data_IF_515427358105
#
_entry.id   IF_515427358105
#
_cell.length_a   1.000
_cell.length_b   1.000
_cell.length_c   1.000
_cell.angle_alpha   90.00
_cell.angle_beta   90.00
_cell.angle_gamma   90.00
#
_symmetry.space_group_name_H-M   'P 1'
#
loop_
_entity.id
_entity.type
_entity.pdbx_description
1 polymer ?
#
# COMPACT_ATOMS: atom_id res chain seq x y z
N UNK A 1 -30.09 -26.80 -74.89
CA UNK A 1 -28.88 -26.89 -74.29
C UNK A 1 -28.41 -28.27 -74.37
N UNK A 2 -27.52 -28.83 -74.85
CA UNK A 2 -26.38 -29.78 -74.88
C UNK A 2 -26.00 -30.26 -73.66
N UNK A 3 -26.07 -31.52 -73.29
CA UNK A 3 -25.64 -31.94 -71.93
C UNK A 3 -24.24 -31.54 -71.78
N UNK A 4 -23.25 -31.02 -70.40
CA UNK A 4 -22.23 -30.83 -70.34
C UNK A 4 -21.09 -32.41 -70.33
N UNK A 5 -20.25 -32.46 -70.85
CA UNK A 5 -19.35 -33.04 -70.82
C UNK A 5 -19.38 -34.12 -69.71
N UNK A 6 -19.32 -35.29 -69.33
CA UNK A 6 -19.13 -36.01 -68.01
C UNK A 6 -17.54 -35.84 -67.45
N UNK A 7 -16.74 -35.58 -67.97
CA UNK A 7 -15.38 -35.09 -67.30
C UNK A 7 -15.64 -33.50 -66.49
N UNK A 8 -16.16 -32.43 -67.62
CA UNK A 8 -16.17 -31.39 -66.74
C UNK A 8 -17.04 -31.36 -65.77
N UNK A 9 -18.18 -32.24 -65.73
CA UNK A 9 -19.45 -32.30 -64.55
C UNK A 9 -18.81 -32.86 -63.52
N UNK A 10 -17.60 -34.11 -63.40
CA UNK A 10 -16.70 -34.43 -62.25
C UNK A 10 -15.77 -33.66 -61.44
N UNK A 11 -14.73 -32.69 -62.40
CA UNK A 11 -13.92 -31.81 -62.13
C UNK A 11 -15.05 -30.80 -61.13
N UNK A 12 -16.03 -29.76 -61.67
CA UNK A 12 -17.01 -29.43 -60.94
C UNK A 12 -17.66 -29.96 -59.95
N UNK A 13 -17.95 -31.05 -59.41
CA UNK A 13 -18.22 -31.61 -58.46
C UNK A 13 -17.03 -31.68 -57.50
N UNK A 14 -15.77 -32.31 -58.12
CA UNK A 14 -14.68 -31.66 -57.42
C UNK A 14 -14.36 -30.57 -56.60
N UNK A 15 -14.57 -29.81 -57.56
CA UNK A 15 -14.62 -28.29 -57.04
C UNK A 15 -15.67 -27.50 -56.00
N UNK A 16 -16.79 -28.18 -56.19
CA UNK A 16 -17.61 -27.71 -55.49
C UNK A 16 -17.55 -28.32 -54.08
N UNK A 17 -17.32 -29.58 -53.92
CA UNK A 17 -16.98 -30.38 -52.72
C UNK A 17 -16.04 -30.27 -51.89
N UNK A 18 -14.72 -29.53 -52.81
CA UNK A 18 -13.36 -29.10 -51.76
C UNK A 18 -13.77 -27.81 -51.47
N UNK A 19 -14.57 -26.95 -52.32
CA UNK A 19 -14.99 -25.20 -51.38
C UNK A 19 -16.20 -25.62 -50.27
N UNK A 20 -17.07 -26.08 -50.65
CA UNK A 20 -17.86 -27.18 -48.96
C UNK A 20 -16.94 -27.46 -48.12
N UNK A 21 -16.20 -28.63 -48.09
CA UNK A 21 -15.28 -28.41 -47.14
C UNK A 21 -14.66 -27.69 -46.68
N UNK A 22 -13.83 -26.96 -47.32
CA UNK A 22 -13.26 -25.22 -46.81
C UNK A 22 -14.05 -24.96 -45.72
N UNK A 23 -15.19 -24.93 -46.45
CA UNK A 23 -16.15 -23.50 -45.49
C UNK A 23 -16.76 -24.34 -44.59
N UNK A 24 -17.12 -25.74 -44.19
CA UNK A 24 -17.09 -26.44 -43.11
C UNK A 24 -16.32 -25.95 -42.61
N UNK A 25 -14.79 -26.25 -42.15
CA UNK A 25 -14.02 -26.38 -41.77
C UNK A 25 -13.83 -24.71 -41.26
N UNK A 26 -14.00 -23.70 -42.24
CA UNK A 26 -13.42 -22.49 -41.54
C UNK A 26 -14.66 -22.22 -40.42
N UNK A 27 -15.88 -22.53 -41.12
CA UNK A 27 -17.17 -22.34 -40.32
C UNK A 27 -16.61 -23.04 -38.94
N UNK A 28 -16.61 -24.31 -38.73
CA UNK A 28 -16.15 -25.10 -37.16
C UNK A 28 -15.01 -24.63 -36.53
N UNK A 29 -14.13 -23.83 -37.19
CA UNK A 29 -12.69 -23.60 -36.68
C UNK A 29 -13.26 -22.30 -36.37
N UNK A 30 -14.18 -20.92 -37.22
CA UNK A 30 -14.91 -20.17 -36.54
C UNK A 30 -15.71 -19.66 -35.16
N UNK A 31 -16.40 -20.67 -35.12
CA UNK A 31 -17.29 -21.41 -34.30
C UNK A 31 -16.58 -21.29 -33.00
N UNK A 32 -15.69 -22.70 -32.99
CA UNK A 32 -14.83 -23.05 -31.82
C UNK A 32 -13.90 -21.99 -31.28
N UNK A 33 -13.26 -20.93 -31.94
CA UNK A 33 -12.81 -19.90 -31.68
C UNK A 33 -13.70 -19.01 -30.76
N UNK A 34 -14.38 -18.56 -31.51
CA UNK A 34 -15.89 -17.78 -30.94
C UNK A 34 -16.29 -18.03 -29.45
N UNK A 35 -16.91 -19.47 -29.51
CA UNK A 35 -17.12 -20.08 -28.62
C UNK A 35 -16.26 -20.53 -27.10
N UNK A 36 -14.89 -20.37 -27.74
CA UNK A 36 -14.03 -20.61 -26.66
C UNK A 36 -14.35 -19.67 -25.24
N UNK A 37 -14.15 -19.01 -25.50
CA UNK A 37 -14.17 -17.91 -24.59
C UNK A 37 -15.50 -17.85 -23.81
N UNK A 38 -16.77 -18.55 -24.03
CA UNK A 38 -17.45 -18.83 -23.16
C UNK A 38 -17.79 -19.87 -22.76
N UNK A 39 -17.23 -20.71 -23.31
CA UNK A 39 -17.31 -22.02 -22.38
C UNK A 39 -16.36 -21.90 -21.03
N UNK A 40 -14.89 -21.02 -20.47
CA UNK A 40 -14.41 -20.79 -19.82
C UNK A 40 -14.82 -20.12 -19.15
N UNK A 41 -16.03 -19.27 -19.16
CA UNK A 41 -17.14 -18.88 -18.41
C UNK A 41 -18.20 -19.37 -17.20
N UNK A 42 -17.79 -20.96 -17.60
CA UNK A 42 -19.23 -21.66 -16.82
C UNK A 42 -17.84 -23.05 -15.64
N UNK A 43 -16.86 -22.22 -15.61
CA UNK A 43 -16.62 -23.04 -13.91
C UNK A 43 -16.87 -22.18 -12.63
N UNK A 44 -18.00 -22.38 -12.61
CA UNK A 44 -18.76 -22.03 -11.20
C UNK A 44 -17.90 -22.60 -10.38
N UNK A 45 -16.52 -21.61 -9.70
CA UNK A 45 -16.67 -21.94 -8.00
C UNK A 45 -17.08 -21.81 -7.37
N UNK A 46 -17.56 -23.26 -7.25
CA UNK A 46 -18.40 -23.23 -5.79
C UNK A 46 -17.57 -22.25 -4.42
N UNK A 47 -18.07 -21.32 -3.67
CA UNK A 47 -17.20 -21.13 -2.34
C UNK A 47 -17.65 -21.67 -1.60
N UNK A 48 -16.07 -22.23 -1.29
CA UNK A 48 -16.17 -22.83 0.01
C UNK A 48 -16.86 -22.29 1.18
N UNK A 49 -17.70 -23.49 1.91
CA UNK A 49 -19.11 -22.52 2.68
C UNK A 49 -18.07 -22.22 4.36
N UNK A 50 -16.65 -22.31 4.23
CA UNK A 50 -15.89 -21.95 5.68
C UNK A 50 -15.01 -20.79 5.70
N UNK A 51 -14.73 -20.00 4.64
CA UNK A 51 -13.95 -19.26 4.41
C UNK A 51 -15.14 -17.12 4.45
N UNK A 52 -15.38 -17.26 5.42
CA UNK A 52 -15.37 -15.81 5.12
C UNK A 52 -14.60 -15.10 5.58
N UNK A 53 -14.33 -13.95 5.05
CA UNK A 53 -13.47 -13.24 5.27
C UNK A 53 -13.80 -11.89 6.40
N UNK A 54 -12.87 -12.08 7.73
CA UNK A 54 -13.42 -11.06 9.00
C UNK A 54 -12.97 -9.74 8.79
N UNK A 55 -12.08 -9.38 7.65
CA UNK A 55 -11.57 -8.33 7.08
C UNK A 55 -12.76 -7.03 7.09
N UNK A 56 -14.19 -7.33 6.77
CA UNK A 56 -15.25 -6.75 6.77
C UNK A 56 -15.49 -6.27 7.96
N UNK A 57 -15.73 -7.19 8.66
CA UNK A 57 -15.95 -6.88 10.52
C UNK A 57 -14.84 -6.29 11.53
N UNK A 58 -13.37 -6.38 10.84
CA UNK A 58 -12.60 -5.57 11.89
C UNK A 58 -12.73 -4.16 11.12
N UNK A 59 -12.91 -3.49 10.18
CA UNK A 59 -12.86 -2.25 9.69
C UNK A 59 -14.07 -1.89 10.29
N UNK A 60 -15.22 -2.97 10.61
CA UNK A 60 -16.54 -2.26 11.33
C UNK A 60 -15.95 -2.35 12.80
N UNK A 61 -15.43 -2.83 13.11
CA UNK A 61 -15.37 -3.24 14.62
C UNK A 61 -14.44 -1.77 14.97
N UNK A 62 -13.22 -1.61 14.22
CA UNK A 62 -12.71 -0.51 14.28
C UNK A 62 -13.06 1.46 14.44
N UNK A 63 -14.37 1.12 12.98
CA UNK A 63 -15.01 2.54 13.02
C UNK A 63 -16.03 2.65 14.36
N UNK A 64 -15.93 1.58 15.14
CA UNK A 64 -16.69 1.61 16.41
C UNK A 64 -16.17 1.89 17.83
N UNK A 65 -14.81 1.23 17.74
CA UNK A 65 -13.88 1.29 18.73
C UNK A 65 -13.52 2.53 19.05
N UNK A 66 -12.93 2.68 20.43
CA UNK A 66 -12.02 3.46 21.19
C UNK A 66 -11.57 2.95 21.88
N UNK A 67 -10.29 3.34 22.38
CA UNK A 67 -9.48 3.33 23.83
C UNK A 67 -8.69 4.25 23.34
N UNK A 68 -8.77 4.54 25.09
CA UNK A 68 -7.92 5.58 25.77
C UNK A 68 -6.26 5.22 25.49
N UNK A 69 -5.39 6.15 25.61
CA UNK A 69 -4.18 6.00 24.85
C UNK A 69 -3.32 7.33 26.06
N UNK A 70 -2.77 7.05 26.88
CA UNK A 70 -1.74 7.73 27.55
C UNK A 70 -0.72 8.43 26.62
N UNK A 71 -0.56 9.51 26.38
CA UNK A 71 1.04 9.64 25.55
C UNK A 71 2.01 10.05 26.95
N UNK A 72 3.03 9.52 26.22
CA UNK A 72 4.34 9.20 27.52
C UNK A 72 5.26 9.65 26.70
N UNK A 73 6.67 9.75 27.07
CA UNK A 73 7.32 10.01 26.52
C UNK A 73 8.15 8.37 26.37
N UNK A 74 9.27 8.09 25.54
CA UNK A 74 9.60 6.69 25.51
C UNK A 74 11.04 7.14 24.83
N UNK A 75 12.21 6.78 26.07
CA UNK A 75 13.20 6.35 25.70
C UNK A 75 13.94 6.12 24.37
N UNK A 76 13.25 4.97 24.37
CA UNK A 76 13.38 3.93 23.49
C UNK A 76 13.10 4.10 21.84
N UNK A 77 12.27 5.27 21.94
CA UNK A 77 11.63 5.86 20.37
C UNK A 77 12.69 7.17 19.79
N UNK A 78 13.12 7.90 21.49
CA UNK A 78 13.79 9.11 21.34
C UNK A 78 15.46 9.15 21.19
N UNK A 79 15.79 8.04 20.37
CA UNK A 79 17.24 7.89 20.43
C UNK A 79 17.44 7.17 18.84
N UNK A 80 18.50 7.86 18.42
CA UNK A 80 19.48 7.38 16.90
C UNK A 80 20.11 6.30 17.02
N UNK A 81 20.46 5.35 18.31
CA UNK A 81 21.17 4.11 18.40
C UNK A 81 20.42 2.89 17.92
N UNK A 82 21.09 1.99 16.80
CA UNK A 82 20.82 1.32 16.08
C UNK A 82 20.49 0.05 17.39
N UNK A 83 20.59 0.44 18.60
CA UNK A 83 20.39 -0.75 18.82
C UNK A 83 18.98 -1.16 19.51
N UNK A 84 18.06 0.26 18.84
CA UNK A 84 16.32 0.61 19.08
C UNK A 84 16.08 0.69 17.40
N UNK A 85 16.46 0.15 16.63
CA UNK A 85 16.35 -0.69 15.22
C UNK A 85 14.92 -1.63 14.91
N UNK A 86 15.41 -2.52 15.93
CA UNK A 86 14.37 -3.27 15.90
C UNK A 86 13.02 -3.08 16.16
N UNK A 87 12.96 -2.15 17.44
CA UNK A 87 11.43 -1.40 17.66
C UNK A 87 10.41 -0.94 16.77
N UNK A 88 11.69 -0.09 15.43
CA UNK A 88 10.79 0.49 14.46
C UNK A 88 10.19 -0.27 13.56
N UNK A 89 11.18 -1.72 13.34
CA UNK A 89 11.21 -2.55 12.44
C UNK A 89 9.81 -3.27 13.02
N UNK A 90 10.08 -3.74 14.35
CA UNK A 90 8.41 -4.58 14.69
C UNK A 90 7.42 -3.53 14.78
N UNK A 91 7.13 -2.42 15.09
CA UNK A 91 6.18 -1.38 14.79
C UNK A 91 4.99 -1.69 13.58
N UNK A 92 5.66 -3.04 12.47
CA UNK A 92 4.72 -3.10 11.83
C UNK A 92 4.80 -4.84 11.75
N UNK A 93 3.65 -5.20 11.43
CA UNK A 93 3.42 -6.57 11.87
C UNK A 93 3.91 -7.63 10.99
N UNK A 94 4.23 -8.90 10.51
CA UNK A 94 5.09 -9.18 10.38
C UNK A 94 5.18 -9.49 8.80
N UNK A 95 3.67 -9.39 8.27
CA UNK A 95 3.08 -9.21 6.28
C UNK A 95 3.80 -7.82 6.00
N UNK A 96 4.15 -6.89 6.62
CA UNK A 96 4.83 -5.61 6.19
C UNK A 96 3.32 -4.45 6.83
N UNK A 97 2.47 -5.13 7.31
CA UNK A 97 0.96 -3.99 7.35
C UNK A 97 0.21 -4.21 6.07
N UNK A 98 0.23 -5.41 5.59
CA UNK A 98 -0.75 -5.51 4.22
C UNK A 98 -2.13 -5.81 4.24
N UNK A 99 -2.97 -5.70 3.58
CA UNK A 99 -4.51 -7.06 3.24
C UNK A 99 -3.44 -7.88 1.98
N UNK A 100 -3.65 -9.37 2.13
CA UNK A 100 -3.35 -10.18 0.89
C UNK A 100 -4.79 -10.36 0.14
N UNK A 101 -4.95 -9.64 -0.86
CA UNK A 101 -6.21 -10.10 -1.91
C UNK A 101 -6.09 -11.05 -2.52
N UNK A 102 -6.93 -11.96 -2.70
CA UNK A 102 -6.83 -13.59 -3.65
C UNK A 102 -7.43 -12.67 -4.65
N UNK A 103 -6.74 -13.36 -5.77
CA UNK A 103 -6.71 -12.60 -6.64
C UNK A 103 -7.06 -14.01 -7.79
N UNK A 104 -7.86 -14.17 -9.20
CA UNK A 104 -7.88 -15.32 -10.04
C UNK A 104 -6.78 -15.80 -10.52
N UNK A 105 -6.65 -17.32 -10.43
CA UNK A 105 -5.66 -18.17 -11.05
C UNK A 105 -4.62 -18.17 -9.79
N UNK A 106 -4.93 -18.19 -8.73
CA UNK A 106 -3.88 -18.69 -7.77
C UNK A 106 -2.37 -17.31 -7.36
N UNK A 107 -3.28 -15.91 -7.61
CA UNK A 107 -2.20 -14.58 -7.85
C UNK A 107 -3.06 -14.04 -6.63
N UNK A 108 -2.06 -13.41 -5.72
CA UNK A 108 -2.59 -12.95 -4.71
C UNK A 108 -2.14 -11.41 -5.04
N UNK A 109 -2.32 -10.15 -5.07
CA UNK A 109 -2.27 -9.01 -4.35
C UNK A 109 -2.16 -8.23 -2.90
N UNK A 110 -1.11 -6.81 -2.80
CA UNK A 110 -1.13 -6.29 -1.54
C UNK A 110 -1.99 -5.55 -1.77
N UNK A 111 -2.73 -4.57 -0.68
CA UNK A 111 -3.21 -3.71 -0.31
C UNK A 111 -2.38 -3.01 0.70
N UNK A 112 -2.53 -1.90 0.67
CA UNK A 112 -1.37 -1.14 2.09
C UNK A 112 -2.91 -0.47 2.97
N UNK A 113 -2.23 -0.66 3.96
CA UNK A 113 -3.18 -0.41 4.95
C UNK A 113 -2.53 1.06 5.83
N UNK A 114 -3.08 2.09 5.61
CA UNK A 114 -2.34 3.68 5.59
C UNK A 114 -1.60 4.02 6.84
N UNK A 115 -2.20 3.67 8.14
CA UNK A 115 -1.58 3.65 9.71
C UNK A 115 -0.08 3.04 9.32
N UNK A 116 -0.11 2.03 8.57
CA UNK A 116 0.98 0.77 8.70
C UNK A 116 2.36 1.57 7.98
N UNK A 117 1.53 2.03 6.48
CA UNK A 117 2.97 2.56 5.59
C UNK A 117 3.00 3.77 6.56
N UNK A 118 2.48 4.80 6.78
CA UNK A 118 2.60 6.16 8.01
C UNK A 118 3.82 5.60 8.59
N UNK A 119 3.74 4.24 9.45
CA UNK A 119 4.74 4.24 10.41
C UNK A 119 5.99 3.64 9.74
N UNK A 120 5.75 3.05 8.32
CA UNK A 120 7.23 2.59 7.78
C UNK A 120 7.64 4.36 7.56
N UNK A 121 6.91 4.90 6.68
CA UNK A 121 7.61 6.11 6.35
C UNK A 121 8.47 7.13 7.40
N UNK A 122 7.61 6.78 8.60
CA UNK A 122 8.15 7.33 9.78
C UNK A 122 9.41 6.82 10.30
N UNK A 123 9.28 5.28 9.99
CA UNK A 123 10.71 4.73 10.50
C UNK A 123 12.22 4.93 9.10
N UNK A 124 11.21 5.05 8.18
CA UNK A 124 12.15 5.66 6.76
C UNK A 124 13.25 6.88 7.48
N UNK A 125 12.49 7.54 7.28
CA UNK A 125 12.98 8.71 8.03
C UNK A 125 13.65 9.05 8.89
N UNK A 126 14.06 8.15 9.96
CA UNK A 126 14.64 7.91 11.28
C UNK A 126 15.81 7.50 10.69
N UNK A 127 16.06 6.23 9.76
CA UNK A 127 17.01 5.90 9.06
C UNK A 127 17.49 6.68 7.83
N UNK A 128 17.70 7.57 7.70
CA UNK A 128 17.89 8.43 6.98
C UNK A 128 18.34 9.61 7.83
N UNK A 129 18.19 9.82 9.30
CA UNK A 129 18.22 10.73 10.08
C UNK A 129 19.62 9.58 10.66
N UNK A 130 19.71 8.56 11.06
CA UNK A 130 20.80 7.99 11.42
C UNK A 130 22.16 8.00 10.19
N UNK A 131 21.51 7.72 9.45
CA UNK A 131 22.45 7.58 8.27
C UNK A 131 23.37 9.16 8.00
N UNK A 132 22.23 10.16 8.06
CA UNK A 132 22.63 11.90 8.13
C UNK A 132 23.78 12.11 9.06
N UNK A 133 23.43 11.44 10.39
CA UNK A 133 24.23 11.45 12.03
C UNK A 133 25.73 10.99 11.96
N UNK A 134 25.95 9.82 11.26
CA UNK A 134 27.23 9.00 10.91
C UNK A 134 28.08 10.06 10.10
N UNK A 135 27.65 10.42 8.74
CA UNK A 135 28.05 11.03 8.19
C UNK A 135 28.92 12.53 8.89
N UNK A 136 27.94 13.27 9.89
CA UNK A 136 28.07 14.25 10.09
C UNK A 136 29.32 14.23 10.83
N UNK A 137 29.38 12.81 11.86
CA UNK A 137 30.19 13.12 12.82
C UNK A 137 31.88 12.18 12.40
N UNK A 138 31.59 11.72 10.78
CA UNK A 138 32.97 11.08 10.37
C UNK A 138 33.61 12.87 9.77
N UNK A 139 32.25 13.45 9.16
CA UNK A 139 33.10 14.98 8.55
C UNK A 139 33.72 15.78 9.95
N UNK A 140 33.07 15.59 10.81
CA UNK A 140 33.48 16.75 12.42
C UNK A 140 34.85 16.20 12.62
N UNK A 141 35.47 14.60 12.74
CA UNK A 141 36.71 14.36 13.12
C UNK A 141 37.14 13.44 12.07
N UNK A 142 37.71 13.46 10.83
CA UNK A 142 38.07 12.38 10.08
C UNK A 142 39.09 11.61 10.10
N UNK A 143 39.60 11.76 11.75
CA UNK A 143 41.17 11.37 12.16
C UNK A 143 40.25 10.12 13.20
N UNK A 144 39.09 10.40 13.88
CA UNK A 144 38.92 9.10 14.52
C UNK A 144 37.66 8.44 13.76
N UNK A 145 38.30 7.33 13.18
CA UNK A 145 37.55 5.53 12.88
C UNK A 145 36.59 5.29 13.90
N UNK A 146 35.84 5.89 15.34
CA UNK A 146 35.47 5.70 15.96
C UNK A 146 34.17 6.44 16.33
N UNK A 147 33.33 6.24 16.62
CA UNK A 147 32.02 7.34 16.90
C UNK A 147 33.03 8.20 17.89
N UNK A 148 31.86 9.44 18.32
CA UNK A 148 32.71 9.84 19.52
C UNK A 148 31.67 9.49 20.85
N UNK A 149 32.41 9.02 21.65
CA UNK A 149 32.08 8.37 22.85
C UNK A 149 31.13 9.71 23.71
N UNK A 150 31.03 11.03 23.57
CA UNK A 150 30.35 11.71 24.23
C UNK A 150 30.36 12.94 23.49
N UNK A 151 29.19 13.79 23.21
CA UNK A 151 28.64 14.81 22.99
C UNK A 151 29.05 16.06 24.07
N UNK A 152 29.69 16.80 23.89
CA UNK A 152 30.15 18.12 24.87
C UNK A 152 28.33 18.59 24.79
N UNK A 153 28.04 18.84 26.11
CA UNK A 153 26.67 18.74 26.59
C UNK A 153 26.38 20.79 26.13
N UNK A 154 26.86 21.51 24.41
CA UNK A 154 26.51 22.29 24.44
C UNK A 154 26.33 22.87 22.73
N UNK A 155 26.71 21.40 22.11
CA UNK A 155 26.70 21.64 20.64
C UNK A 155 25.03 22.15 20.23
N UNK A 156 24.24 22.76 19.56
CA UNK A 156 23.34 23.63 18.95
C UNK A 156 22.88 21.95 18.57
N UNK A 157 23.33 21.39 17.87
CA UNK A 157 23.48 20.40 16.67
C UNK A 157 22.60 18.51 17.74
N UNK A 158 22.84 19.06 19.07
CA UNK A 158 22.12 17.82 20.00
C UNK A 158 20.94 18.63 20.64
N UNK A 159 20.64 19.55 20.36
CA UNK A 159 19.38 20.27 21.47
C UNK A 159 18.70 19.87 19.92
N UNK A 160 19.14 20.48 18.67
CA UNK A 160 17.73 20.34 17.62
C UNK A 160 17.38 18.79 17.25
N UNK A 161 18.30 17.66 17.72
CA UNK A 161 18.14 16.14 17.41
C UNK A 161 17.12 15.81 18.55
N UNK A 162 17.44 16.18 19.62
CA UNK A 162 16.95 16.15 20.98
C UNK A 162 14.80 16.27 20.36
N UNK A 163 14.93 17.59 20.16
CA UNK A 163 13.56 17.88 19.44
C UNK A 163 12.94 16.84 18.35
N UNK A 164 13.71 16.71 17.43
CA UNK A 164 13.39 16.05 16.35
C UNK A 164 12.94 14.61 17.13
N UNK A 165 13.85 13.91 17.36
CA UNK A 165 13.58 12.73 18.19
C UNK A 165 12.23 12.44 19.07
N UNK A 166 12.05 13.45 19.84
CA UNK A 166 10.46 13.84 20.23
C UNK A 166 9.73 13.51 19.67
N UNK A 167 9.27 14.16 18.66
CA UNK A 167 8.71 14.79 17.44
C UNK A 167 8.70 13.47 16.49
N UNK A 168 9.21 11.94 16.45
CA UNK A 168 9.05 11.06 15.90
C UNK A 168 8.71 10.29 16.88
N UNK A 169 8.75 10.13 17.97
CA UNK A 169 8.09 9.14 19.14
C UNK A 169 6.50 10.07 19.17
N UNK A 170 6.60 11.16 19.28
CA UNK A 170 4.84 11.83 19.44
C UNK A 170 4.03 11.33 18.37
N UNK A 171 4.73 11.35 16.75
CA UNK A 171 3.75 11.06 15.89
C UNK A 171 3.77 9.57 15.72
N UNK A 172 5.10 8.76 15.91
CA UNK A 172 4.23 7.46 16.37
C UNK A 172 3.19 7.13 17.19
N UNK A 173 3.30 7.73 18.32
CA UNK A 173 1.91 7.70 19.09
C UNK A 173 0.62 8.39 18.16
N UNK A 174 0.76 9.78 17.70
CA UNK A 174 -0.43 10.05 17.08
C UNK A 174 -0.87 8.90 16.15
N UNK A 175 0.43 8.34 15.04
CA UNK A 175 0.23 7.82 13.91
C UNK A 175 -1.02 6.16 14.91
N UNK A 176 -0.32 5.63 15.80
CA UNK A 176 -1.18 4.17 16.48
C UNK A 176 -2.71 4.96 17.04
N UNK A 177 -2.91 6.36 17.59
CA UNK A 177 -4.12 6.56 18.13
C UNK A 177 -4.71 6.79 17.56
N UNK A 178 -4.70 7.47 15.99
CA UNK A 178 -6.18 7.77 14.84
C UNK A 178 -5.93 6.52 14.24
N UNK A 179 -4.98 5.36 14.26
CA UNK A 179 -5.17 4.17 13.27
C UNK A 179 -6.10 4.36 12.00
N UNK A 180 -5.23 5.20 11.16
CA UNK A 180 -6.21 5.34 10.18
C UNK A 180 -6.03 4.32 8.50
N UNK A 181 -7.29 3.50 8.95
CA UNK A 181 -7.63 1.94 8.21
C UNK A 181 -7.94 2.13 6.29
N UNK A 182 -7.74 3.61 6.34
CA UNK A 182 -7.85 3.97 5.08
C UNK A 182 -6.89 2.93 4.27
N UNK A 183 -7.62 1.93 3.00
CA UNK A 183 -6.69 0.85 2.30
C UNK A 183 -6.55 1.69 1.21
N UNK A 184 -5.23 1.85 0.93
CA UNK A 184 -4.32 1.86 -0.35
C UNK A 184 -3.99 1.03 -1.40
N UNK A 185 -4.57 1.33 -2.56
CA UNK A 185 -4.64 1.01 -3.90
C UNK A 185 -3.05 -0.05 -4.35
N UNK A 186 -2.88 -0.41 -4.97
CA UNK A 186 -1.07 -0.75 -5.46
C UNK A 186 -1.44 -0.18 -6.95
N UNK A 187 -0.23 0.38 -7.26
CA UNK A 187 -0.39 1.59 -8.83
C UNK A 187 0.78 0.10 -9.22
N UNK A 188 1.05 0.42 -11.09
CA UNK A 188 2.23 -0.16 -11.46
C UNK A 188 3.46 0.65 -11.88
N UNK A 189 4.79 0.23 -12.17
CA UNK A 189 5.76 0.66 -12.09
C UNK A 189 5.94 0.71 -13.62
N UNK A 190 6.36 1.66 -14.02
CA UNK A 190 7.06 1.48 -15.04
C UNK A 190 6.94 0.06 -16.26
N UNK A 191 8.29 -1.11 -15.09
CA UNK A 191 8.32 -2.11 -15.41
C UNK A 191 7.35 -3.08 -14.96
N UNK A 192 6.20 -2.51 -14.74
CA UNK A 192 5.38 -3.48 -14.53
C UNK A 192 4.77 -4.39 -12.62
N UNK A 193 5.40 -3.76 -11.80
CA UNK A 193 5.59 -3.95 -10.73
C UNK A 193 4.64 -3.81 -9.77
N UNK A 194 3.64 -4.14 -9.16
CA UNK A 194 2.77 -3.17 -8.31
C UNK A 194 4.05 -2.63 -6.85
N UNK A 195 3.78 -1.43 -6.41
CA UNK A 195 3.56 -0.69 -5.43
C UNK A 195 2.53 0.27 -4.64
N UNK A 196 2.74 0.12 -3.69
CA UNK A 196 1.64 1.05 -2.53
C UNK A 196 2.74 2.49 -2.74
N UNK A 197 2.12 3.61 -2.99
CA UNK A 197 2.82 5.15 -3.13
C UNK A 197 2.07 6.03 -1.61
N UNK A 198 0.86 5.31 -1.14
CA UNK A 198 0.14 6.39 -0.56
C UNK A 198 -0.52 7.35 -1.10
N UNK A 199 -0.71 7.69 -2.72
CA UNK A 199 -0.60 8.91 -2.92
C UNK A 199 -2.51 8.74 -3.67
N UNK A 200 -3.50 8.22 -2.75
CA UNK A 200 -4.73 8.12 -3.30
C UNK A 200 -5.55 9.35 -2.45
N UNK A 201 -7.09 9.26 -3.11
CA UNK A 201 -7.69 10.35 -2.65
C UNK A 201 -8.19 10.08 -1.46
N UNK A 202 -8.16 10.72 -0.14
CA UNK A 202 -8.61 10.75 1.16
C UNK A 202 -10.03 11.30 1.07
N UNK A 203 -10.71 10.86 2.13
CA UNK A 203 -11.61 11.68 2.92
C UNK A 203 -11.18 12.14 4.48
N UNK A 204 -10.59 13.79 4.83
CA UNK A 204 -10.43 13.86 5.77
C UNK A 204 -11.19 14.90 6.48
N UNK A 205 -11.04 15.34 7.84
CA UNK A 205 -11.68 16.38 8.89
C UNK A 205 -11.42 17.60 7.87
N UNK A 206 -11.91 18.63 7.84
CA UNK A 206 -11.38 19.95 7.42
C UNK A 206 -10.89 20.84 8.93
N UNK A 207 -9.62 20.89 8.29
CA UNK A 207 -8.82 21.16 9.53
C UNK A 207 -8.56 22.76 9.38
N UNK A 208 -9.16 23.37 8.19
CA UNK A 208 -9.66 24.82 8.12
C UNK A 208 -10.67 25.42 9.58
N UNK A 209 -11.49 24.70 9.99
CA UNK A 209 -11.67 24.92 10.92
C UNK A 209 -11.53 25.06 11.80
N UNK A 210 -9.96 24.38 12.08
CA UNK A 210 -9.14 24.33 13.52
C UNK A 210 -8.09 25.54 13.16
N UNK A 211 -7.84 25.22 11.90
CA UNK A 211 -6.82 26.51 11.25
C UNK A 211 -7.05 28.36 11.95
N UNK A 212 -8.99 28.38 11.27
CA UNK A 212 -9.54 28.96 11.67
C UNK A 212 -9.92 29.95 13.44
N UNK A 213 -10.00 28.30 13.79
CA UNK A 213 -10.39 28.82 15.48
C UNK A 213 -9.18 29.16 15.69
N UNK A 214 -8.33 28.60 15.99
CA UNK A 214 -6.83 28.56 16.43
C UNK A 214 -6.15 30.41 16.05
N UNK A 215 -6.13 30.55 14.62
CA UNK A 215 -5.88 31.66 14.69
C UNK A 215 -6.78 33.11 15.37
N UNK A 216 -7.76 32.77 15.42
CA UNK A 216 -8.82 34.00 16.24
C UNK A 216 -8.62 33.65 17.52
N UNK A 217 -7.84 32.53 18.58
CA UNK A 217 -7.98 32.66 19.83
C UNK A 217 -6.79 33.67 20.09
N UNK A 218 -5.98 34.21 19.01
CA UNK A 218 -4.83 35.34 19.45
C UNK A 218 -5.71 36.91 19.67
N UNK A 219 -7.17 36.82 19.14
CA UNK A 219 -7.65 37.61 19.63
C UNK A 219 -9.28 37.60 20.33
N UNK A 220 -9.50 36.62 20.41
CA UNK A 220 -10.83 35.94 21.17
C UNK A 220 -10.11 34.69 22.28
N UNK A 221 -9.94 34.62 22.79
CA UNK A 221 -9.06 33.71 24.19
C UNK A 221 -9.79 32.63 24.39
N UNK A 222 -9.13 31.54 24.24
CA UNK A 222 -10.59 30.08 24.71
C UNK A 222 -10.32 30.22 26.23
N UNK A 223 -11.54 30.15 26.55
CA UNK A 223 -11.61 29.64 28.02
C UNK A 223 -11.31 28.41 28.69
N UNK A 224 -11.13 27.63 29.75
CA UNK A 224 -10.37 26.85 30.13
C UNK A 224 -11.82 25.64 30.08
N UNK A 225 -12.71 26.26 30.21
CA UNK A 225 -14.32 25.47 30.49
C UNK A 225 -14.58 24.94 28.80
N UNK A 226 -14.00 26.02 28.16
CA UNK A 226 -14.66 25.38 26.69
C UNK A 226 -13.80 23.95 26.13
N UNK A 227 -13.08 23.99 27.31
CA UNK A 227 -12.31 22.57 26.60
C UNK A 227 -12.44 21.69 26.91
N UNK A 228 -13.47 21.01 27.70
CA UNK A 228 -13.84 20.06 28.34
C UNK A 228 -14.74 19.01 27.79
#
# INVERSE_FOLDING_TARGET
>A
MAPLPKSTARQHYAFLLSLFSTLVISFSLFTYFMLLPLSQFTTHHKPSPSNTSLVPADLHALQTSSKIVQFAEHDAYKNLSHQHDHLWHEALPPNGGYFTLAHERNKTHKLGIAMFHQLHCLAMLRSEMQYLHQIIAVLKDPTRGELPVRPKESDPLDHDKGYALHCFDYLRQSLLCMADATIEQPKLSDDGDPYIDGMDERRCKDWEILYNASVRSDVEPVMPDDLR
#
